data_IF_647864339384
#
_entry.id   IF_647864339384
#
_cell.length_a   1.000
_cell.length_b   1.000
_cell.length_c   1.000
_cell.angle_alpha   90.00
_cell.angle_beta   90.00
_cell.angle_gamma   90.00
#
_symmetry.space_group_name_H-M   'P 1'
#
loop_
_entity.id
_entity.type
_entity.pdbx_description
1 polymer ?
#
# COMPACT_ATOMS: atom_id res chain seq x y z
N UNK A 1 26.35 -6.04 11.25
CA UNK A 1 26.71 -7.24 10.94
C UNK A 1 26.10 -8.38 11.91
N UNK A 2 25.06 -8.77 11.74
CA UNK A 2 25.16 -10.09 12.59
C UNK A 2 26.16 -10.71 13.23
N UNK A 3 26.35 -10.85 14.26
CA UNK A 3 27.49 -11.68 15.27
C UNK A 3 27.20 -13.33 15.40
N UNK A 4 28.55 -13.89 15.21
CA UNK A 4 27.93 -15.35 15.71
C UNK A 4 27.05 -15.78 16.53
N UNK A 5 27.53 -14.88 17.88
CA UNK A 5 26.42 -15.19 18.93
C UNK A 5 25.09 -14.81 18.43
N UNK A 6 24.78 -14.22 17.88
CA UNK A 6 23.26 -13.59 17.32
C UNK A 6 22.66 -14.24 16.90
N UNK A 7 23.61 -15.18 15.93
CA UNK A 7 23.73 -16.20 14.88
C UNK A 7 23.18 -17.49 15.62
N UNK A 8 23.70 -17.92 16.85
CA UNK A 8 23.65 -18.57 17.53
C UNK A 8 22.20 -18.35 18.82
N UNK A 9 21.77 -17.05 19.32
CA UNK A 9 20.70 -16.99 20.05
C UNK A 9 19.35 -17.30 18.99
N UNK A 10 19.34 -16.50 17.92
CA UNK A 10 18.02 -16.48 16.78
C UNK A 10 17.48 -18.23 16.80
N UNK A 11 19.37 -19.09 16.45
CA UNK A 11 18.39 -20.52 16.33
C UNK A 11 18.03 -21.06 18.06
N UNK A 12 18.20 -20.68 18.85
CA UNK A 12 17.86 -21.10 20.55
C UNK A 12 16.79 -20.76 20.52
N UNK A 13 15.94 -19.32 20.04
CA UNK A 13 14.75 -18.97 20.24
C UNK A 13 13.65 -19.01 19.40
N UNK A 14 14.22 -19.79 18.37
CA UNK A 14 13.04 -20.26 17.04
C UNK A 14 12.88 -18.94 16.10
N UNK A 15 14.00 -17.91 16.66
CA UNK A 15 12.94 -16.22 15.70
C UNK A 15 13.56 -16.39 14.39
N UNK A 16 14.63 -17.61 14.01
CA UNK A 16 14.99 -17.62 12.67
C UNK A 16 14.48 -18.18 11.63
N UNK A 17 14.54 -18.17 10.09
CA UNK A 17 14.24 -18.72 9.36
C UNK A 17 14.91 -20.08 8.98
N UNK A 18 13.68 -21.17 8.86
CA UNK A 18 14.03 -22.55 8.63
C UNK A 18 15.00 -22.61 8.26
N UNK A 19 15.55 -22.02 6.68
CA UNK A 19 17.18 -21.82 6.19
C UNK A 19 18.41 -21.63 6.96
N UNK A 20 18.05 -20.80 7.68
CA UNK A 20 19.00 -19.96 8.27
C UNK A 20 19.52 -21.27 9.97
N UNK A 21 18.30 -22.15 10.54
CA UNK A 21 18.25 -22.94 11.51
C UNK A 21 19.18 -24.42 11.00
N UNK A 22 18.87 -24.38 9.47
CA UNK A 22 19.99 -25.22 9.35
C UNK A 22 21.04 -25.06 8.55
N UNK A 23 21.74 -24.07 8.22
CA UNK A 23 22.64 -23.27 7.90
C UNK A 23 23.50 -23.23 9.54
N UNK A 24 23.36 -23.10 10.41
CA UNK A 24 23.45 -22.67 11.79
C UNK A 24 23.96 -24.16 12.75
N UNK A 25 22.74 -25.18 12.14
CA UNK A 25 23.39 -26.56 12.39
C UNK A 25 24.28 -27.45 12.30
N UNK A 26 24.31 -26.82 10.44
CA UNK A 26 25.57 -27.25 10.23
C UNK A 26 27.09 -26.87 9.94
N UNK A 27 26.99 -25.37 10.74
CA UNK A 27 27.98 -24.39 10.99
C UNK A 27 28.23 -25.21 12.69
N UNK A 28 27.21 -25.17 13.22
CA UNK A 28 27.71 -25.54 15.08
C UNK A 28 27.85 -27.48 15.04
N UNK A 29 28.07 -28.17 13.77
CA UNK A 29 28.24 -29.26 13.50
C UNK A 29 30.29 -29.47 12.94
N UNK A 30 30.23 -28.16 12.18
CA UNK A 30 31.51 -28.50 11.34
C UNK A 30 32.71 -27.46 11.93
N UNK A 31 32.04 -26.62 12.99
CA UNK A 31 32.98 -25.34 13.53
C UNK A 31 32.97 -25.75 15.37
N UNK A 32 33.59 -25.99 15.97
CA UNK A 32 34.27 -26.17 16.74
C UNK A 32 34.39 -24.57 17.85
N UNK A 33 34.18 -23.63 17.02
CA UNK A 33 33.92 -22.45 17.78
C UNK A 33 32.38 -22.06 17.78
N UNK A 34 31.42 -22.32 16.49
CA UNK A 34 30.17 -22.61 17.12
C UNK A 34 29.88 -23.32 17.92
N UNK A 35 30.25 -24.56 17.85
CA UNK A 35 29.98 -25.76 19.12
C UNK A 35 30.15 -25.18 20.37
N UNK A 36 31.50 -24.44 21.10
CA UNK A 36 31.70 -24.04 22.34
C UNK A 36 30.57 -23.56 22.51
N UNK A 37 30.25 -22.25 21.99
CA UNK A 37 29.26 -20.63 22.02
C UNK A 37 28.14 -21.40 22.38
N UNK A 38 27.18 -22.35 21.88
CA UNK A 38 26.09 -23.45 21.95
C UNK A 38 26.32 -23.80 23.11
N UNK A 39 27.32 -24.53 23.61
CA UNK A 39 27.60 -25.30 24.69
C UNK A 39 27.33 -23.90 26.03
N UNK A 40 27.84 -23.06 25.72
CA UNK A 40 27.95 -22.18 26.95
C UNK A 40 26.73 -21.50 27.07
N UNK A 41 25.93 -21.10 25.84
CA UNK A 41 24.53 -20.47 25.94
C UNK A 41 23.52 -21.31 26.62
N UNK A 42 23.49 -23.09 26.18
CA UNK A 42 22.33 -23.90 27.14
C UNK A 42 22.75 -23.79 28.03
N UNK A 43 24.17 -23.86 28.71
CA UNK A 43 24.17 -23.76 30.08
C UNK A 43 24.09 -22.71 30.44
N UNK A 44 23.80 -22.03 30.65
CA UNK A 44 23.51 -20.44 30.94
C UNK A 44 22.25 -20.66 31.02
N UNK A 45 21.11 -21.20 29.82
CA UNK A 45 20.13 -21.27 30.00
C UNK A 45 19.17 -21.90 30.75
N UNK A 46 20.23 -23.36 30.74
CA UNK A 46 19.66 -24.55 31.78
C UNK A 46 20.07 -23.54 33.18
N UNK A 47 20.38 -22.57 33.56
CA UNK A 47 21.14 -22.26 35.08
C UNK A 47 19.94 -21.06 35.13
N UNK A 48 19.70 -20.35 33.94
CA UNK A 48 18.53 -19.52 34.27
C UNK A 48 17.01 -20.42 34.42
N UNK A 49 17.15 -21.26 34.21
CA UNK A 49 15.39 -21.82 34.21
C UNK A 49 15.79 -22.51 35.38
N UNK A 50 16.84 -22.89 36.45
CA UNK A 50 16.62 -22.95 37.68
C UNK A 50 16.77 -22.06 38.59
N UNK A 51 16.78 -20.95 37.88
CA UNK A 51 16.35 -19.73 39.04
C UNK A 51 14.83 -19.69 38.87
N UNK A 52 13.78 -20.22 39.67
CA UNK A 52 12.79 -19.88 40.18
C UNK A 52 11.89 -19.12 39.50
N UNK A 53 11.06 -18.96 38.52
CA UNK A 53 10.07 -18.05 38.82
C UNK A 53 9.24 -18.01 39.68
N UNK A 54 9.63 -17.28 40.64
CA UNK A 54 8.69 -16.09 41.51
C UNK A 54 7.55 -15.72 40.94
N UNK A 55 6.46 -16.54 41.14
CA UNK A 55 5.01 -15.60 40.98
C UNK A 55 4.80 -14.72 41.33
N UNK A 56 4.83 -13.72 40.26
CA UNK A 56 4.64 -12.19 40.07
C UNK A 56 3.63 -11.87 41.41
N UNK A 57 3.31 -10.84 42.39
CA UNK A 57 2.25 -10.76 43.69
C UNK A 57 1.06 -10.48 42.54
N UNK A 58 0.35 -10.58 42.87
CA UNK A 58 -1.54 -10.58 42.37
C UNK A 58 -1.69 -9.21 42.16
N UNK A 59 -0.72 -8.39 42.73
CA UNK A 59 -1.21 -6.69 42.14
C UNK A 59 -0.23 -6.66 41.36
N UNK A 60 1.03 -7.32 41.25
CA UNK A 60 1.89 -6.67 39.60
C UNK A 60 1.08 -6.83 38.36
N UNK A 61 0.27 -7.35 37.86
CA UNK A 61 -0.65 -7.59 37.02
C UNK A 61 -1.63 -6.83 36.67
N UNK A 62 -2.40 -6.32 37.94
CA UNK A 62 -3.00 -5.59 38.10
C UNK A 62 -2.35 -3.75 37.86
N UNK A 63 -1.48 -3.46 38.69
CA UNK A 63 -0.95 -2.41 38.56
C UNK A 63 0.00 -2.05 37.03
N UNK A 64 0.18 -2.86 36.45
CA UNK A 64 1.06 -2.74 35.05
C UNK A 64 0.09 -2.67 33.77
N UNK A 65 -1.17 -3.42 33.86
CA UNK A 65 -2.53 -3.53 33.12
C UNK A 65 -3.50 -1.81 32.98
N UNK A 66 -3.21 -1.65 34.46
CA UNK A 66 -3.48 0.32 34.91
C UNK A 66 -2.79 1.23 33.90
N UNK A 67 -1.45 0.71 33.84
CA UNK A 67 -0.83 1.97 33.43
C UNK A 67 -0.82 1.67 31.47
N UNK A 68 -0.99 0.13 31.24
CA UNK A 68 -0.92 0.61 29.87
C UNK A 68 -2.41 0.42 29.60
N UNK A 69 -3.09 0.50 30.30
CA UNK A 69 -4.80 1.05 29.70
C UNK A 69 -5.06 2.39 29.56
N UNK A 70 -3.94 3.44 30.47
CA UNK A 70 -3.69 4.73 30.66
C UNK A 70 -3.26 4.95 28.62
N UNK A 71 -2.45 4.16 28.53
CA UNK A 71 -1.92 4.17 26.83
C UNK A 71 -2.90 4.16 25.97
N UNK A 72 -3.31 4.83 25.56
CA UNK A 72 -4.29 5.20 24.29
C UNK A 72 -4.08 4.03 23.10
N UNK A 73 -5.08 3.32 23.11
CA UNK A 73 -5.09 2.13 21.99
C UNK A 73 -4.17 2.72 20.48
N UNK A 74 -3.48 2.28 19.85
CA UNK A 74 -3.04 2.65 18.71
C UNK A 74 -4.33 3.09 17.78
N UNK A 75 -4.64 3.87 17.52
CA UNK A 75 -5.46 4.51 17.44
C UNK A 75 -5.32 4.69 15.37
N UNK A 76 -5.69 3.83 14.80
CA UNK A 76 -4.96 4.10 13.27
C UNK A 76 -5.27 5.35 12.74
N UNK A 77 -3.80 5.69 12.57
CA UNK A 77 -4.21 7.60 12.01
C UNK A 77 -4.98 7.47 10.87
N UNK A 78 -6.13 7.78 10.45
CA UNK A 78 -6.87 7.57 9.03
C UNK A 78 -6.71 9.13 8.99
N UNK A 79 -5.49 9.27 7.86
CA UNK A 79 -4.68 10.12 7.05
C UNK A 79 -5.80 11.33 7.23
N UNK A 80 -6.28 11.96 7.72
CA UNK A 80 -7.44 13.10 6.88
C UNK A 80 -7.10 14.36 6.09
N UNK A 81 -7.00 13.61 5.11
CA UNK A 81 -7.23 14.18 3.58
C UNK A 81 -8.02 14.99 3.45
N UNK A 82 -8.02 16.38 3.61
CA UNK A 82 -9.24 17.72 3.11
C UNK A 82 -9.56 17.28 1.84
N UNK A 83 -10.76 17.02 2.39
CA UNK A 83 -12.11 16.69 0.84
C UNK A 83 -11.61 18.13 0.29
N UNK A 84 -11.39 19.29 0.30
CA UNK A 84 -10.93 20.61 -0.82
C UNK A 84 -9.38 20.23 -1.72
N UNK A 85 -9.01 19.28 -0.84
CA UNK A 85 -7.71 19.73 -2.12
C UNK A 85 -7.86 18.36 -2.62
N UNK A 86 -8.37 17.70 -2.58
CA UNK A 86 -8.94 16.15 -3.37
C UNK A 86 -9.97 17.05 -4.44
N UNK A 87 -10.77 17.89 -4.19
CA UNK A 87 -12.04 18.58 -5.56
C UNK A 87 -11.12 19.54 -6.23
N UNK A 88 -9.94 20.25 -5.78
CA UNK A 88 -9.22 21.21 -6.27
C UNK A 88 -8.12 20.13 -7.26
N UNK A 89 -7.57 19.16 -7.34
CA UNK A 89 -7.13 18.31 -7.65
C UNK A 89 -7.60 17.88 -9.15
N UNK A 90 -8.87 17.46 -8.78
CA UNK A 90 -9.73 16.85 -9.70
C UNK A 90 -10.02 17.68 -10.66
N UNK A 91 -10.73 19.01 -10.26
CA UNK A 91 -11.01 20.59 -10.66
C UNK A 91 -9.85 20.82 -12.09
N UNK A 92 -8.55 20.77 -11.20
CA UNK A 92 -7.48 21.10 -12.22
C UNK A 92 -7.50 20.08 -13.27
N UNK A 93 -7.49 18.81 -13.50
CA UNK A 93 -7.25 17.57 -14.46
C UNK A 93 -8.54 17.63 -15.53
N UNK A 94 -9.79 17.96 -14.81
CA UNK A 94 -11.00 18.23 -15.92
C UNK A 94 -10.72 19.31 -16.65
N UNK A 95 -10.60 20.24 -16.05
CA UNK A 95 -9.65 21.94 -16.75
C UNK A 95 -9.09 21.50 -17.99
N UNK A 96 -7.98 20.92 -17.46
CA UNK A 96 -6.70 20.78 -18.48
C UNK A 96 -7.33 19.46 -19.39
N UNK A 97 -7.83 18.41 -19.03
CA UNK A 97 -8.14 17.83 -20.26
C UNK A 97 -9.48 18.48 -21.45
N UNK A 98 -10.25 19.47 -21.11
CA UNK A 98 -10.68 20.13 -21.70
C UNK A 98 -10.03 21.09 -22.45
N UNK A 99 -9.42 21.70 -21.90
CA UNK A 99 -8.87 22.60 -22.44
C UNK A 99 -7.80 22.40 -23.84
N UNK A 100 -7.09 21.12 -23.59
CA UNK A 100 -7.05 19.83 -24.59
C UNK A 100 -7.61 19.91 -25.91
N UNK A 101 -9.09 19.34 -25.67
CA UNK A 101 -9.87 18.86 -26.31
C UNK A 101 -10.74 20.13 -26.88
N UNK A 102 -10.82 21.43 -26.18
CA UNK A 102 -11.13 22.61 -26.83
C UNK A 102 -10.38 22.86 -28.15
N UNK A 103 -8.83 23.32 -27.44
CA UNK A 103 -7.78 23.54 -28.61
C UNK A 103 -7.95 22.33 -30.07
N UNK A 104 -8.03 20.78 -29.78
CA UNK A 104 -7.86 20.51 -30.78
C UNK A 104 -9.32 20.89 -31.64
N UNK A 105 -10.07 20.88 -31.04
CA UNK A 105 -11.56 21.13 -31.65
C UNK A 105 -11.72 22.37 -32.37
N UNK A 106 -11.07 23.09 -31.60
CA UNK A 106 -10.87 24.49 -32.73
C UNK A 106 -9.93 24.87 -33.89
N UNK A 107 -8.61 23.99 -33.84
CA UNK A 107 -7.80 24.02 -34.64
C UNK A 107 -8.04 22.88 -35.72
N UNK A 108 -9.06 22.29 -35.90
CA UNK A 108 -9.60 20.93 -36.62
C UNK A 108 -10.58 21.22 -37.46
N UNK A 109 -10.21 21.13 -38.91
CA UNK A 109 -11.31 21.27 -39.87
C UNK A 109 -12.10 19.72 -39.64
N UNK A 110 -12.94 19.90 -39.52
CA UNK A 110 -14.00 19.10 -39.27
C UNK A 110 -14.70 18.34 -40.65
N UNK A 111 -13.75 17.34 -40.75
CA UNK A 111 -14.07 16.41 -41.90
C UNK A 111 -14.03 14.75 -41.68
N UNK A 112 -14.95 14.54 -41.37
CA UNK A 112 -15.41 12.85 -40.74
C UNK A 112 -15.33 12.78 -41.43
N UNK A 113 -14.64 12.10 -42.85
CA UNK A 113 -14.39 11.17 -43.84
C UNK A 113 -13.00 10.44 -43.91
N UNK A 114 -12.44 11.07 -42.61
CA UNK A 114 -10.84 9.85 -42.93
C UNK A 114 -10.33 10.79 -40.89
N UNK A 115 -10.62 10.35 -40.09
CA UNK A 115 -10.13 10.32 -38.91
C UNK A 115 -8.58 10.40 -38.54
N UNK A 116 -7.76 11.08 -39.39
CA UNK A 116 -6.29 11.02 -39.26
C UNK A 116 -6.06 11.94 -37.98
N UNK A 117 -6.56 11.24 -37.11
CA UNK A 117 -5.96 11.87 -35.23
C UNK A 117 -4.23 12.08 -35.47
N UNK A 118 -3.48 10.91 -36.19
CA UNK A 118 -2.23 10.39 -36.21
C UNK A 118 -1.74 11.68 -37.32
N UNK A 119 -2.17 12.78 -37.73
CA UNK A 119 -1.81 14.04 -38.59
C UNK A 119 -1.88 14.84 -37.66
N UNK A 120 -2.49 15.00 -36.39
CA UNK A 120 -2.94 16.23 -35.98
C UNK A 120 -1.74 16.12 -34.55
N UNK A 121 -1.23 15.30 -34.10
CA UNK A 121 -0.39 15.06 -33.58
C UNK A 121 1.30 15.13 -33.84
N UNK A 122 1.47 15.18 -34.86
CA UNK A 122 2.37 15.08 -35.74
C UNK A 122 3.01 16.26 -36.69
N UNK A 123 2.51 17.56 -35.44
CA UNK A 123 2.96 18.86 -36.03
C UNK A 123 4.60 19.22 -35.08
N UNK A 124 5.47 18.75 -36.09
CA UNK A 124 6.30 19.70 -36.63
C UNK A 124 7.95 18.90 -35.16
N UNK A 125 7.76 18.36 -34.08
CA UNK A 125 8.29 18.65 -33.16
C UNK A 125 8.40 17.22 -32.03
N UNK A 126 7.00 16.51 -32.15
CA UNK A 126 7.52 15.70 -31.27
C UNK A 126 6.70 14.27 -31.85
N UNK A 127 7.11 13.39 -32.16
CA UNK A 127 6.23 12.29 -33.18
C UNK A 127 6.10 11.94 -32.08
N UNK A 128 4.25 11.81 -31.31
CA UNK A 128 3.71 10.55 -30.42
C UNK A 128 2.71 9.74 -31.29
N UNK A 129 2.68 9.74 -32.28
CA UNK A 129 2.06 9.18 -33.46
C UNK A 129 2.21 7.50 -33.22
N UNK A 130 3.23 7.59 -32.67
CA UNK A 130 3.74 5.71 -32.44
C UNK A 130 3.73 5.32 -31.22
N UNK A 131 2.54 6.07 -30.48
CA UNK A 131 1.85 5.58 -28.68
C UNK A 131 0.38 6.04 -28.63
N UNK A 132 0.32 6.90 -29.48
CA UNK A 132 -1.40 7.77 -29.71
C UNK A 132 -2.15 6.73 -31.08
N UNK A 133 -2.06 5.50 -31.50
CA UNK A 133 -2.61 4.71 -32.21
C UNK A 133 -4.46 5.11 -32.49
N UNK A 134 -4.84 4.71 -33.87
CA UNK A 134 -6.10 5.51 -33.58
C UNK A 134 -7.16 4.70 -33.54
N UNK A 135 -6.34 2.88 -32.75
CA UNK A 135 -7.01 2.21 -32.12
C UNK A 135 -7.43 2.12 -30.54
N UNK A 136 -5.64 2.77 -30.52
CA UNK A 136 -5.34 3.04 -28.82
C UNK A 136 -7.04 3.98 -28.32
N UNK A 137 -6.46 5.25 -28.77
CA UNK A 137 -8.03 6.46 -28.48
C UNK A 137 -9.30 5.89 -29.17
N UNK A 138 -9.61 4.81 -30.18
CA UNK A 138 -10.84 4.47 -29.97
C UNK A 138 -11.18 3.68 -28.73
N UNK A 139 -10.18 2.85 -28.25
CA UNK A 139 -10.48 1.96 -26.84
C UNK A 139 -10.08 2.80 -26.14
N UNK A 140 -9.29 3.69 -25.76
CA UNK A 140 -9.64 4.50 -24.88
C UNK A 140 -10.88 5.37 -24.39
N UNK A 141 -11.08 6.12 -25.37
CA UNK A 141 -12.57 6.89 -25.76
C UNK A 141 -13.89 5.77 -25.70
N UNK A 142 -14.13 4.61 -25.70
CA UNK A 142 -15.08 3.40 -25.54
C UNK A 142 -15.20 3.31 -23.94
N UNK A 143 -13.63 3.30 -23.10
CA UNK A 143 -13.59 2.78 -21.93
C UNK A 143 -13.86 4.25 -20.84
N UNK A 144 -13.94 5.19 -21.21
CA UNK A 144 -14.33 6.71 -21.27
C UNK A 144 -15.59 6.65 -20.72
N UNK A 145 -16.13 6.74 -22.04
CA UNK A 145 -18.46 6.40 -22.41
C UNK A 145 -18.47 5.54 -21.29
N UNK A 146 -18.06 4.49 -21.20
CA UNK A 146 -18.66 3.51 -20.49
C UNK A 146 -18.17 4.20 -18.88
N UNK A 147 -17.13 4.65 -18.16
CA UNK A 147 -16.77 4.80 -17.26
C UNK A 147 -17.73 6.62 -16.90
N UNK A 148 -18.00 7.38 -17.82
CA UNK A 148 -18.89 8.51 -17.90
C UNK A 148 -20.34 7.96 -17.87
N UNK A 149 -21.12 6.72 -18.00
CA UNK A 149 -21.89 6.57 -18.03
C UNK A 149 -22.18 5.29 -16.54
N UNK A 150 -21.31 4.73 -16.10
CA UNK A 150 -21.37 4.15 -14.60
C UNK A 150 -21.41 5.04 -13.60
N UNK A 151 -20.51 6.52 -13.70
CA UNK A 151 -20.35 8.05 -13.17
C UNK A 151 -21.82 8.47 -13.26
N UNK A 152 -22.29 8.46 -14.18
CA UNK A 152 -24.04 9.37 -14.11
C UNK A 152 -24.79 8.11 -14.00
N UNK A 153 -24.78 7.22 -14.10
CA UNK A 153 -25.53 6.24 -13.44
C UNK A 153 -25.40 5.89 -11.44
N UNK A 154 -24.27 6.41 -10.83
CA UNK A 154 -23.75 6.38 -9.45
C UNK A 154 -24.21 7.52 -8.91
N UNK A 155 -24.23 8.77 -9.85
CA UNK A 155 -24.61 10.06 -9.61
C UNK A 155 -26.09 9.95 -9.02
N UNK A 156 -26.33 9.76 -10.24
CA UNK A 156 -28.13 9.54 -10.18
C UNK A 156 -29.00 8.70 -8.96
N UNK A 157 -28.20 7.28 -8.86
CA UNK A 157 -28.38 6.53 -7.46
C UNK A 157 -28.18 7.22 -6.46
N UNK A 158 -27.52 7.97 -6.31
CA UNK A 158 -26.96 8.74 -4.47
C UNK A 158 -27.91 9.79 -4.59
N UNK A 159 -28.50 10.64 -5.94
CA UNK A 159 -29.51 11.32 -5.68
C UNK A 159 -30.89 10.81 -4.99
N UNK A 160 -31.07 9.37 -5.36
CA UNK A 160 -32.07 8.66 -5.20
C UNK A 160 -32.32 8.41 -3.86
N UNK A 161 -31.36 8.30 -3.14
CA UNK A 161 -31.29 8.18 -1.25
C UNK A 161 -31.52 9.27 -1.30
N UNK A 162 -31.27 10.27 -0.82
CA UNK A 162 -31.64 11.80 -0.39
C UNK A 162 -33.00 11.84 -0.51
N UNK A 163 -33.54 11.41 -1.45
CA UNK A 163 -35.33 11.57 -1.68
C UNK A 163 -36.05 10.71 -0.73
N UNK A 164 -35.18 9.95 -0.18
CA UNK A 164 -35.87 8.82 0.57
C UNK A 164 -36.06 9.08 2.21
N UNK A 165 -35.08 10.44 2.58
CA UNK A 165 -35.24 10.51 3.71
C UNK A 165 -35.92 11.57 4.08
N UNK A 166 -36.45 12.87 2.79
CA UNK A 166 -37.05 13.63 3.37
C UNK A 166 -38.51 13.50 3.05
N UNK A 167 -39.08 12.43 2.49
CA UNK A 167 -40.47 12.05 2.47
C UNK A 167 -41.39 11.16 3.68
N UNK A 168 -40.21 11.07 4.36
CA UNK A 168 -41.51 10.67 5.98
C UNK A 168 -41.09 11.48 7.15
N UNK A 169 -41.84 12.74 6.82
CA UNK A 169 -41.89 13.66 8.01
C UNK A 169 -43.41 13.92 8.17
#
# INVERSE_FOLDING_TARGET
MITIEEEIWDYIDGSSSQEQQLAVEAKIASDPVYRSLYQEFLEINKEMSGLGLEEPSMSFTRNVMEQVKLEIAPVSMKTKVDKRIIYSISGFFIFSMLAIVTYIVANSDFTFQDAKFGKLFSSGQLDFSKYFTPTFIKIFLFVDVLLAFAYLDSFLRTKRHSHQENGIS
#
